data_IF_853663033703
#
_entry.id   IF_853663033703
#
_cell.length_a   1.000
_cell.length_b   1.000
_cell.length_c   1.000
_cell.angle_alpha   90.00
_cell.angle_beta   90.00
_cell.angle_gamma   90.00
#
_symmetry.space_group_name_H-M   'P 1'
#
loop_
_entity.id
_entity.type
_entity.pdbx_description
1 polymer ?
#
# COMPACT_ATOMS: atom_id res chain seq x y z
N UNK A 1 -12.00 25.27 0.06
CA UNK A 1 -11.65 25.01 1.41
C UNK A 1 -11.72 23.65 1.81
N UNK A 2 -12.42 22.98 0.34
CA UNK A 2 -12.45 21.51 0.65
C UNK A 2 -11.59 20.77 -0.04
N UNK A 3 -10.42 21.27 -0.84
CA UNK A 3 -9.43 21.03 -1.13
C UNK A 3 -8.23 20.58 -0.16
N UNK A 4 -8.16 21.47 0.74
CA UNK A 4 -6.94 21.47 1.62
C UNK A 4 -7.31 20.24 2.70
N UNK A 5 -8.58 20.20 3.21
CA UNK A 5 -9.11 18.94 3.31
C UNK A 5 -8.97 17.38 2.98
N UNK A 6 -9.03 17.59 1.56
CA UNK A 6 -8.84 16.36 0.59
C UNK A 6 -6.93 15.83 0.87
N UNK A 7 -6.17 17.20 0.99
CA UNK A 7 -5.17 17.13 0.79
C UNK A 7 -4.28 16.31 2.34
N UNK A 8 -4.63 17.05 3.91
CA UNK A 8 -4.55 16.66 5.05
C UNK A 8 -4.97 15.24 5.38
N UNK A 9 -5.83 14.62 4.70
CA UNK A 9 -6.72 13.57 5.04
C UNK A 9 -5.80 12.40 3.82
N UNK A 10 -5.47 12.77 3.26
CA UNK A 10 -4.36 12.09 2.24
C UNK A 10 -3.04 11.94 2.83
N UNK A 11 -2.07 12.80 3.39
CA UNK A 11 -1.19 13.08 3.81
C UNK A 11 -1.29 11.55 4.84
N UNK A 12 -2.32 11.96 6.43
CA UNK A 12 -3.09 10.85 7.17
C UNK A 12 -3.13 9.67 6.73
N UNK A 13 -3.70 9.55 5.88
CA UNK A 13 -4.18 8.25 5.34
C UNK A 13 -2.45 7.80 4.87
N UNK A 14 -1.75 8.57 3.92
CA UNK A 14 -0.59 7.67 3.85
C UNK A 14 0.61 7.22 4.63
N UNK A 15 0.58 8.47 5.90
CA UNK A 15 1.17 8.17 7.20
C UNK A 15 0.72 6.81 7.72
N UNK A 16 -0.41 6.58 8.13
CA UNK A 16 -1.26 5.32 8.84
C UNK A 16 -0.44 4.12 7.81
N UNK A 17 -0.35 4.12 6.42
CA UNK A 17 -0.70 3.23 5.57
C UNK A 17 0.95 2.94 5.62
N UNK A 18 2.15 3.92 5.78
CA UNK A 18 3.59 3.72 5.90
C UNK A 18 3.98 2.98 7.27
N UNK A 19 3.07 3.45 7.81
CA UNK A 19 3.00 2.84 9.51
C UNK A 19 3.03 1.12 9.86
N UNK A 20 1.87 1.16 8.92
CA UNK A 20 1.49 -0.62 9.05
C UNK A 20 2.10 -1.32 8.16
N UNK A 21 2.70 -0.27 7.09
CA UNK A 21 3.39 -1.17 6.20
C UNK A 21 5.28 -1.53 6.58
N UNK A 22 5.75 -0.24 7.61
CA UNK A 22 7.05 -0.40 8.09
C UNK A 22 6.69 -1.88 9.39
N UNK A 23 5.38 -1.67 10.40
CA UNK A 23 4.99 -2.73 11.07
C UNK A 23 5.21 -4.15 10.63
N UNK A 24 4.86 -4.24 9.39
CA UNK A 24 4.21 -5.27 8.97
C UNK A 24 5.89 -6.01 8.48
N UNK A 25 7.10 -5.27 7.81
CA UNK A 25 8.07 -5.21 6.99
C UNK A 25 8.97 -5.48 8.57
N UNK A 26 8.83 -4.89 9.43
CA UNK A 26 9.16 -5.14 10.90
C UNK A 26 9.39 -6.76 11.76
N UNK A 27 7.81 -7.13 11.35
CA UNK A 27 7.43 -8.82 12.16
C UNK A 27 7.78 -9.79 10.80
N UNK A 28 8.01 -9.13 9.62
CA UNK A 28 8.71 -10.23 8.45
C UNK A 28 9.92 -10.34 8.58
N UNK A 29 11.19 -9.27 9.06
CA UNK A 29 12.07 -9.43 9.07
C UNK A 29 12.67 -10.25 10.70
N UNK A 30 11.78 -9.87 11.57
CA UNK A 30 11.99 -10.23 12.67
C UNK A 30 11.05 -11.84 12.62
N UNK A 31 10.27 -12.25 11.98
CA UNK A 31 9.91 -13.92 11.37
C UNK A 31 11.20 -14.70 10.68
N UNK A 32 11.68 -14.16 9.86
CA UNK A 32 13.06 -14.95 9.48
C UNK A 32 14.08 -14.86 10.71
N UNK A 33 14.47 -13.84 11.59
CA UNK A 33 15.55 -14.71 12.55
C UNK A 33 15.10 -14.97 13.76
N UNK A 34 14.10 -15.37 13.81
CA UNK A 34 13.58 -15.79 14.82
C UNK A 34 13.61 -17.45 14.28
N UNK A 35 13.75 -18.65 15.50
CA UNK A 35 13.54 -20.16 15.07
C UNK A 35 11.98 -20.28 15.71
N UNK A 36 11.47 -21.02 14.89
CA UNK A 36 10.07 -21.98 15.20
C UNK A 36 9.03 -21.71 15.36
N UNK A 37 8.72 -21.41 17.02
CA UNK A 37 7.29 -21.20 17.46
C UNK A 37 7.07 -19.67 17.25
N UNK A 38 7.94 -18.63 17.41
CA UNK A 38 8.04 -17.47 17.22
C UNK A 38 8.07 -16.60 15.98
N UNK A 39 8.08 -17.65 14.82
CA UNK A 39 8.11 -17.49 13.24
C UNK A 39 6.97 -17.57 12.77
N UNK A 40 6.22 -18.40 12.83
CA UNK A 40 4.06 -18.59 12.91
C UNK A 40 3.54 -17.26 13.34
N UNK A 41 3.65 -17.11 14.94
CA UNK A 41 3.57 -15.54 15.11
C UNK A 41 3.90 -14.35 14.44
N UNK A 42 5.02 -14.24 13.78
CA UNK A 42 5.60 -13.43 13.18
C UNK A 42 5.48 -13.44 11.99
N UNK A 43 4.94 -14.05 10.96
CA UNK A 43 4.59 -14.41 9.73
C UNK A 43 2.68 -13.70 9.92
N UNK A 44 1.93 -13.88 11.14
CA UNK A 44 0.61 -14.19 11.00
C UNK A 44 0.37 -12.19 11.59
N UNK A 45 1.39 -11.81 12.37
CA UNK A 45 1.50 -10.49 12.62
C UNK A 45 1.73 -9.43 11.57
N UNK A 46 2.37 -10.08 10.49
CA UNK A 46 2.94 -9.63 9.35
C UNK A 46 1.58 -9.39 8.70
N UNK A 47 1.04 -10.40 8.15
CA UNK A 47 -0.15 -10.35 7.21
C UNK A 47 -1.39 -9.81 8.05
N UNK A 48 -1.50 -9.57 9.26
CA UNK A 48 -2.27 -8.94 9.67
C UNK A 48 -1.52 -7.87 9.34
N UNK A 49 -0.72 -6.69 9.32
CA UNK A 49 -0.26 -5.55 9.16
C UNK A 49 -0.36 -5.03 7.99
N UNK A 50 -0.10 -6.09 6.51
CA UNK A 50 -0.44 -5.56 5.47
C UNK A 50 -1.74 -5.93 5.15
N UNK A 51 -2.38 -6.57 5.79
CA UNK A 51 -4.17 -6.67 5.48
C UNK A 51 -4.80 -5.16 6.23
N UNK A 52 -4.45 -5.25 6.87
CA UNK A 52 -4.51 -3.74 7.52
C UNK A 52 -3.80 -2.06 6.65
N UNK A 53 -3.29 -2.22 6.33
CA UNK A 53 -2.67 -0.88 4.99
C UNK A 53 -3.14 -1.21 4.09
N UNK A 54 -3.69 -2.87 3.42
CA UNK A 54 -4.81 -2.62 2.33
C UNK A 54 -5.89 -2.41 2.63
N UNK A 55 -6.41 -2.69 3.86
CA UNK A 55 -7.70 -1.85 3.93
C UNK A 55 -7.91 -0.63 4.11
N UNK A 56 -7.03 0.08 4.45
CA UNK A 56 -6.77 1.85 4.94
C UNK A 56 -6.79 2.33 3.38
N UNK A 57 -5.96 1.57 2.40
CA UNK A 57 -5.60 2.18 0.96
C UNK A 57 -7.42 2.07 0.70
N UNK A 58 -7.87 0.53 0.75
CA UNK A 58 -9.31 0.54 -0.17
C UNK A 58 -10.22 1.35 0.40
N UNK A 59 -9.93 1.85 1.73
CA UNK A 59 -10.94 2.57 2.51
C UNK A 59 -11.16 4.24 1.87
N UNK A 60 -9.84 4.42 1.31
CA UNK A 60 -9.10 5.86 0.89
C UNK A 60 -9.62 5.82 -0.38
N UNK A 61 -10.30 6.34 -0.97
CA UNK A 61 -10.40 6.44 -2.70
C UNK A 61 -9.51 7.41 -3.19
N UNK A 62 -8.76 8.49 -2.28
CA UNK A 62 -7.94 9.85 -2.60
C UNK A 62 -6.67 9.20 -2.89
N UNK A 63 -6.18 7.75 -1.84
CA UNK A 63 -5.36 7.18 -2.20
C UNK A 63 -4.99 6.51 -3.87
N UNK A 64 -5.77 5.72 -3.65
CA UNK A 64 -5.60 4.65 -5.11
C UNK A 64 -5.78 5.50 -6.53
N UNK A 65 -6.82 5.98 -6.40
CA UNK A 65 -7.52 7.03 -7.44
C UNK A 65 -6.22 7.25 -8.36
N UNK A 66 -5.24 8.13 -7.82
CA UNK A 66 -4.23 8.79 -8.72
C UNK A 66 -3.26 7.51 -9.37
N UNK A 67 -3.42 6.57 -8.63
CA UNK A 67 -2.44 5.45 -9.49
C UNK A 67 -3.34 5.02 -9.94
N UNK A 68 -4.18 4.30 -9.83
CA UNK A 68 -5.27 3.96 -11.16
C UNK A 68 -5.75 4.26 -12.28
N UNK A 69 -5.94 5.81 -11.98
CA UNK A 69 -5.62 6.77 -13.24
C UNK A 69 -4.27 6.51 -14.15
N UNK A 70 -3.14 6.68 -13.14
CA UNK A 70 -1.82 6.43 -14.17
C UNK A 70 -1.59 5.18 -14.50
N UNK A 71 -2.27 3.76 -13.92
CA UNK A 71 -2.34 2.72 -14.38
C UNK A 71 -2.94 2.32 -15.79
N UNK A 72 -4.66 2.95 -15.78
CA UNK A 72 -5.06 2.85 -16.98
C UNK A 72 -4.70 3.67 -18.05
N UNK A 73 -3.98 5.10 -18.06
CA UNK A 73 -3.53 5.71 -18.49
C UNK A 73 -2.26 4.93 -19.56
N UNK A 74 -1.16 4.03 -18.64
CA UNK A 74 -0.26 3.40 -19.54
C UNK A 74 -0.99 2.12 -20.14
N UNK A 75 -2.18 1.58 -20.13
CA UNK A 75 -3.05 0.61 -20.58
C UNK A 75 -3.17 1.07 -21.74
N UNK A 76 -3.66 2.58 -22.04
CA UNK A 76 -4.29 3.05 -22.91
C UNK A 76 -3.56 3.12 -24.37
N UNK A 77 -2.17 3.23 -23.34
CA UNK A 77 -1.15 3.72 -24.23
C UNK A 77 -0.78 2.41 -25.82
N UNK A 78 -1.77 2.21 -26.48
CA UNK A 78 -1.52 1.74 -28.04
C UNK A 78 0.03 1.98 -28.05
N UNK A 79 0.40 0.70 -28.55
CA UNK A 79 1.82 0.46 -29.40
C UNK A 79 1.63 1.21 -30.33
N UNK A 80 2.77 2.10 -30.90
CA UNK A 80 2.95 2.94 -31.79
C UNK A 80 3.25 2.01 -33.08
N UNK A 81 2.46 2.04 -34.49
CA UNK A 81 2.71 1.44 -35.31
C UNK A 81 3.89 1.26 -35.77
N UNK A 82 5.23 0.10 -35.95
CA UNK A 82 5.87 0.09 -36.59
C UNK A 82 5.85 0.80 -37.94
N UNK A 83 6.62 1.95 -37.69
CA UNK A 83 6.92 2.93 -39.27
C UNK A 83 6.55 2.02 -40.97
N UNK A 84 5.23 2.38 -41.84
CA UNK A 84 5.67 2.00 -42.56
C UNK A 84 6.05 3.51 -43.66
#
# INVERSE_FOLDING_TARGET
MARAASESELRMALNDITWFLAFGCAFLVLGFLTRSIARDLCWQTATVGFFAAAVVVWRHPVVWYPVARRWIKHLKKKPKPPYH
#
